data_IF_201469659760
#
_entry.id   IF_201469659760
#
_cell.length_a   1.000
_cell.length_b   1.000
_cell.length_c   1.000
_cell.angle_alpha   90.00
_cell.angle_beta   90.00
_cell.angle_gamma   90.00
#
_symmetry.space_group_name_H-M   'P 1'
#
loop_
_entity.id
_entity.type
_entity.pdbx_description
1 polymer ?
#
# COMPACT_ATOMS: atom_id res chain seq x y z
N UNK A 1 -30.71 -6.86 -25.99
CA UNK A 1 -30.20 -6.13 -24.96
C UNK A 1 -29.17 -5.60 -25.40
N UNK A 2 -28.79 -3.94 -24.74
CA UNK A 2 -27.21 -3.60 -25.37
C UNK A 2 -26.37 -3.92 -24.43
N UNK A 3 -25.21 -4.53 -24.66
CA UNK A 3 -23.88 -4.72 -23.88
C UNK A 3 -23.41 -3.28 -22.60
N UNK A 4 -23.44 -3.29 -21.51
CA UNK A 4 -23.56 -2.30 -20.63
C UNK A 4 -21.63 -2.10 -21.02
N UNK A 5 -21.39 -0.76 -21.71
CA UNK A 5 -20.11 -0.10 -22.14
C UNK A 5 -19.39 -0.31 -20.75
N UNK A 6 -18.20 -0.82 -20.32
CA UNK A 6 -17.47 -0.34 -19.18
C UNK A 6 -17.36 0.71 -19.27
N UNK A 7 -17.15 1.82 -18.44
CA UNK A 7 -17.36 2.74 -17.74
C UNK A 7 -15.99 3.60 -17.96
N UNK A 8 -15.47 4.81 -18.86
CA UNK A 8 -13.94 4.92 -18.93
C UNK A 8 -13.39 5.35 -17.75
N UNK A 9 -11.98 4.99 -16.80
CA UNK A 9 -11.23 5.48 -16.34
C UNK A 9 -11.70 6.87 -15.90
N UNK A 10 -12.44 7.56 -15.22
CA UNK A 10 -12.59 8.58 -15.15
C UNK A 10 -10.61 8.90 -14.32
N UNK A 11 -10.06 9.70 -15.34
CA UNK A 11 -9.19 10.32 -14.41
C UNK A 11 -8.96 10.96 -13.05
N UNK A 12 -9.49 10.25 -11.76
CA UNK A 12 -9.26 10.90 -10.57
C UNK A 12 -8.23 11.52 -9.98
N UNK A 13 -8.29 13.21 -9.92
CA UNK A 13 -6.78 13.60 -9.40
C UNK A 13 -6.98 13.90 -8.15
N UNK A 14 -6.06 12.67 -7.39
CA UNK A 14 -6.21 13.49 -6.25
C UNK A 14 -5.78 14.53 -5.82
N UNK A 15 -5.59 15.18 -4.80
CA UNK A 15 -4.71 16.32 -3.98
C UNK A 15 -3.24 15.71 -3.76
N UNK A 16 -2.41 16.76 -4.38
CA UNK A 16 -1.31 16.68 -4.11
C UNK A 16 -0.87 15.79 -2.84
N UNK A 17 -0.89 16.28 -1.97
CA UNK A 17 -0.81 16.03 -0.30
C UNK A 17 -1.25 14.71 -0.31
N UNK A 18 -2.11 14.32 -0.43
CA UNK A 18 -2.83 12.87 -0.66
C UNK A 18 -1.43 11.92 -1.08
N UNK A 19 -0.95 12.68 -2.36
CA UNK A 19 -0.49 11.37 -3.06
C UNK A 19 1.26 11.62 -2.08
N UNK A 20 1.43 12.35 -2.35
CA UNK A 20 2.80 12.77 -1.37
C UNK A 20 3.01 11.36 -0.35
N UNK A 21 1.79 12.05 0.73
CA UNK A 21 2.02 10.99 1.97
C UNK A 21 1.73 9.59 1.21
N UNK A 22 1.01 9.05 0.32
CA UNK A 22 1.09 7.47 0.02
C UNK A 22 2.70 7.29 -0.39
N UNK A 23 3.04 8.31 -1.20
CA UNK A 23 4.41 7.80 -1.96
C UNK A 23 5.45 7.45 -0.65
N UNK A 24 5.47 8.10 0.37
CA UNK A 24 6.18 8.79 1.20
C UNK A 24 6.36 7.20 2.19
N UNK A 25 5.42 6.67 2.16
CA UNK A 25 4.89 5.76 3.38
C UNK A 25 4.77 4.21 2.73
N UNK A 26 5.41 4.08 1.04
CA UNK A 26 5.46 3.03 0.65
C UNK A 26 7.05 3.11 0.72
N UNK A 27 7.51 3.76 0.02
CA UNK A 27 8.95 4.02 -0.06
C UNK A 27 10.13 3.68 1.82
N UNK A 28 9.04 4.22 2.57
CA UNK A 28 9.36 3.31 4.17
C UNK A 28 8.92 2.33 4.56
N UNK A 29 7.80 1.82 3.85
CA UNK A 29 7.35 0.69 4.05
C UNK A 29 8.25 -1.01 4.00
N UNK A 30 8.56 -1.95 4.97
CA UNK A 30 9.21 -2.93 4.75
C UNK A 30 8.76 -3.67 3.18
N UNK A 31 8.14 -3.56 2.38
CA UNK A 31 7.88 -4.16 1.36
C UNK A 31 8.70 -3.27 0.11
N UNK A 32 8.22 -4.85 -1.06
CA UNK A 32 8.83 -4.85 -2.19
C UNK A 32 7.90 -4.07 -3.36
N UNK A 33 8.16 -3.34 -4.02
CA UNK A 33 7.05 -2.94 -5.24
C UNK A 33 6.19 -4.57 -5.73
N UNK A 34 6.92 -5.76 -5.83
CA UNK A 34 5.84 -6.75 -6.29
C UNK A 34 5.32 -6.76 -5.32
N UNK A 35 4.76 -6.76 -4.02
CA UNK A 35 4.04 -6.76 -3.30
C UNK A 35 2.72 -5.76 -3.79
N UNK A 36 2.93 -4.47 -4.07
CA UNK A 36 1.99 -3.74 -4.81
C UNK A 36 1.47 -4.15 -6.08
N UNK A 37 1.98 -4.56 -6.73
CA UNK A 37 1.97 -5.34 -8.30
C UNK A 37 0.92 -6.38 -7.76
N UNK A 38 1.15 -7.26 -7.00
CA UNK A 38 0.56 -8.00 -7.09
C UNK A 38 -0.94 -8.15 -6.28
N UNK A 39 -1.01 -6.85 -5.43
CA UNK A 39 -1.99 -6.13 -5.01
C UNK A 39 -3.10 -5.16 -6.43
N UNK A 40 -2.37 -4.72 -7.11
CA UNK A 40 -3.06 -4.56 -8.39
C UNK A 40 -4.02 -5.69 -9.30
N UNK A 41 -3.61 -6.45 -8.58
CA UNK A 41 -4.48 -7.57 -9.57
C UNK A 41 -5.63 -8.05 -8.74
N UNK A 42 -4.74 -8.76 -6.96
CA UNK A 42 -5.66 -9.51 -6.11
C UNK A 42 -5.74 -9.19 -4.96
N UNK A 43 -6.04 -9.17 -4.21
CA UNK A 43 -6.03 -8.92 -2.64
C UNK A 43 -5.34 -10.23 -2.19
N UNK A 44 -3.84 -9.75 -0.89
CA UNK A 44 -3.41 -10.55 -0.69
C UNK A 44 -3.36 -10.47 0.77
N UNK A 45 -3.65 -11.63 1.69
CA UNK A 45 -3.68 -11.99 2.91
C UNK A 45 -2.03 -11.60 3.83
N UNK A 46 -2.56 -11.55 4.98
CA UNK A 46 -1.48 -11.22 5.83
C UNK A 46 -0.43 -12.30 6.04
N UNK A 47 -0.92 -13.77 6.41
CA UNK A 47 -0.25 -14.53 6.04
C UNK A 47 0.93 -15.14 5.17
N UNK A 48 0.14 -14.52 4.10
CA UNK A 48 1.40 -14.85 2.87
C UNK A 48 2.08 -13.40 2.52
N UNK A 49 2.39 -11.99 3.60
CA UNK A 49 3.17 -11.21 3.87
C UNK A 49 4.47 -11.65 5.20
N UNK A 50 3.86 -11.94 5.84
CA UNK A 50 4.65 -12.11 7.32
C UNK A 50 5.21 -12.96 7.07
N UNK A 51 6.62 -13.41 7.72
CA UNK A 51 7.37 -14.46 8.57
C UNK A 51 7.85 -14.83 6.68
N UNK A 52 8.29 -16.13 6.80
CA UNK A 52 8.88 -16.91 5.74
C UNK A 52 7.95 -16.66 4.06
N UNK A 53 6.60 -16.49 4.18
CA UNK A 53 5.85 -16.90 2.92
C UNK A 53 6.20 -15.17 2.88
N UNK A 54 6.31 -14.30 3.49
CA UNK A 54 7.04 -12.86 2.41
C UNK A 54 7.74 -12.64 1.59
N UNK A 55 9.18 -13.71 2.00
CA UNK A 55 10.29 -13.81 1.67
C UNK A 55 9.98 -14.82 0.04
N UNK A 56 9.43 -15.56 0.50
CA UNK A 56 9.14 -16.39 -1.07
C UNK A 56 8.57 -15.77 -2.11
N UNK A 57 7.39 -15.22 -1.89
CA UNK A 57 6.62 -14.26 -2.21
C UNK A 57 6.98 -13.15 -2.61
N UNK A 58 8.50 -12.64 -2.46
CA UNK A 58 9.52 -11.62 -2.66
C UNK A 58 7.88 -10.36 -2.70
N UNK A 59 7.57 -10.09 -1.52
CA UNK A 59 7.01 -8.73 -0.55
C UNK A 59 7.68 -8.70 0.05
N UNK A 60 8.89 -9.06 0.88
CA UNK A 60 9.59 -8.38 2.05
C UNK A 60 11.24 -8.90 1.54
N UNK A 61 11.97 -8.15 1.91
CA UNK A 61 13.41 -8.72 1.61
C UNK A 61 14.11 -9.68 2.90
N UNK A 62 13.29 -9.57 4.12
CA UNK A 62 13.94 -10.59 5.44
C UNK A 62 11.85 -10.51 6.10
N UNK A 63 12.39 -11.92 6.98
CA UNK A 63 10.85 -12.29 7.69
C UNK A 63 10.49 -11.39 8.45
N UNK A 64 9.16 -10.68 8.09
CA UNK A 64 8.49 -9.75 9.52
C UNK A 64 8.21 -10.87 9.91
N UNK A 65 7.84 -10.07 11.95
CA UNK A 65 6.47 -10.30 12.52
C UNK A 65 5.21 -9.93 11.54
N UNK A 66 4.30 -10.77 12.47
CA UNK A 66 3.08 -10.75 12.19
C UNK A 66 2.79 -9.03 12.36
N UNK A 67 2.65 -9.15 13.69
CA UNK A 67 2.23 -7.60 14.41
C UNK A 67 3.10 -6.37 13.49
N UNK A 68 4.58 -6.76 13.11
CA UNK A 68 4.96 -5.49 12.31
C UNK A 68 4.83 -5.58 11.06
N UNK A 69 4.39 -6.64 10.20
CA UNK A 69 3.83 -6.43 8.72
C UNK A 69 1.98 -6.20 8.95
N UNK A 70 1.61 -6.65 10.04
CA UNK A 70 0.32 -6.00 10.07
C UNK A 70 0.05 -4.27 9.71
N UNK A 71 1.52 -3.55 11.26
CA UNK A 71 1.18 -2.48 11.65
C UNK A 71 1.85 -1.20 10.57
N UNK A 72 2.43 -1.92 9.49
CA UNK A 72 2.59 -1.56 8.23
C UNK A 72 1.83 -1.07 7.39
N UNK A 73 0.82 -2.38 7.84
CA UNK A 73 -0.22 -2.29 6.12
C UNK A 73 -1.27 -1.52 6.92
N UNK A 74 -1.49 -1.56 8.27
CA UNK A 74 -2.32 -0.50 8.90
C UNK A 74 -2.21 0.91 8.68
N UNK A 75 -0.94 1.34 8.13
CA UNK A 75 -0.42 2.67 7.88
C UNK A 75 -0.70 2.74 6.66
N UNK A 76 -0.59 2.07 5.78
CA UNK A 76 -0.20 2.16 4.51
C UNK A 76 -2.28 2.20 3.66
N UNK A 77 -3.02 2.19 5.26
CA UNK A 77 -4.19 1.88 5.03
C UNK A 77 -4.78 3.32 5.62
N UNK A 78 -4.00 3.83 6.62
CA UNK A 78 -3.84 5.17 6.79
C UNK A 78 -3.28 6.47 5.76
N UNK A 79 -2.54 5.83 5.03
CA UNK A 79 -2.40 6.85 4.02
C UNK A 79 -3.42 6.78 3.00
N UNK A 80 -4.25 5.91 2.94
CA UNK A 80 -5.13 5.81 1.52
C UNK A 80 -4.38 4.82 0.19
N UNK A 81 -3.25 4.17 0.49
CA UNK A 81 -2.97 3.57 -0.45
C UNK A 81 -3.54 2.14 -0.16
N UNK A 82 -3.90 1.37 0.56
CA UNK A 82 -4.26 0.51 0.63
C UNK A 82 -5.72 0.47 1.46
N UNK A 83 -6.49 -0.58 1.36
CA UNK A 83 -7.62 -1.22 2.44
C UNK A 83 -7.77 -2.50 2.62
N UNK A 84 -8.02 -2.73 3.46
CA UNK A 84 -8.69 -3.65 4.26
C UNK A 84 -10.32 -4.60 3.85
N UNK A 85 -9.80 -6.16 3.25
CA UNK A 85 -10.92 -7.14 2.42
C UNK A 85 -11.16 -8.03 3.30
N UNK A 86 -11.51 -8.04 4.01
CA UNK A 86 -12.70 -9.28 5.21
C UNK A 86 -13.02 -10.41 3.93
N UNK A 87 -13.12 -11.52 4.32
CA UNK A 87 -14.06 -12.64 3.62
C UNK A 87 -15.21 -12.29 4.47
N UNK A 88 -16.47 -13.15 3.53
CA UNK A 88 -17.85 -12.80 3.96
C UNK A 88 -18.24 -13.22 4.86
N UNK A 89 -17.37 -13.51 5.82
CA UNK A 89 -17.55 -13.74 7.30
C UNK A 89 -16.88 -13.20 8.53
N UNK A 90 -15.38 -12.32 8.10
CA UNK A 90 -14.65 -11.30 8.80
C UNK A 90 -13.61 -11.85 9.05
N UNK A 91 -13.19 -13.41 8.60
CA UNK A 91 -12.17 -14.36 9.47
C UNK A 91 -10.74 -13.86 9.35
N UNK A 92 -10.45 -13.46 7.85
CA UNK A 92 -9.67 -13.61 7.07
C UNK A 92 -9.61 -12.26 6.86
N UNK A 93 -8.30 -11.84 6.88
CA UNK A 93 -8.16 -9.86 6.47
C UNK A 93 -6.77 -10.06 5.38
N UNK A 94 -7.37 -9.97 4.13
CA UNK A 94 -6.40 -9.27 3.16
C UNK A 94 -6.69 -8.14 2.76
N UNK A 95 -5.50 -7.27 1.67
CA UNK A 95 -5.24 -6.12 1.35
C UNK A 95 -5.27 -5.71 0.08
N UNK A 96 -5.83 -4.93 -0.30
CA UNK A 96 -6.07 -4.43 -1.76
C UNK A 96 -5.49 -2.86 -1.86
N UNK A 97 -5.17 -2.47 -2.93
CA UNK A 97 -4.86 -1.38 -3.57
C UNK A 97 -5.88 -0.61 -3.80
N UNK A 98 -6.33 0.65 -3.12
CA UNK A 98 -7.09 1.93 -4.06
C UNK A 98 -6.93 2.06 -5.03
N UNK A 99 -7.48 2.89 -5.96
CA UNK A 99 -7.34 3.76 -6.71
C UNK A 99 -6.15 4.80 -7.03
N UNK A 100 -5.88 5.54 -5.86
CA UNK A 100 -4.76 6.01 -5.84
C UNK A 100 -3.59 5.12 -5.92
N UNK A 101 -3.43 3.94 -4.95
CA UNK A 101 -2.59 3.05 -4.84
C UNK A 101 -2.18 2.31 -6.19
N UNK A 102 -3.03 2.02 -6.89
CA UNK A 102 -2.99 1.99 -8.18
C UNK A 102 -2.42 2.60 -9.14
N UNK A 103 -2.60 3.72 -9.36
CA UNK A 103 -1.99 5.32 -10.00
C UNK A 103 -0.76 4.76 -9.54
N UNK A 104 -0.15 5.26 -8.38
CA UNK A 104 1.50 5.27 -8.19
C UNK A 104 1.75 3.74 -8.29
N UNK A 105 1.35 2.30 -8.26
CA UNK A 105 2.06 1.76 -8.44
C UNK A 105 2.19 1.11 -9.67
N UNK A 106 1.39 1.22 -10.72
CA UNK A 106 1.50 1.24 -12.58
C UNK A 106 2.56 2.45 -12.33
N UNK A 107 2.57 3.58 -12.21
CA UNK A 107 3.90 4.72 -12.32
C UNK A 107 5.15 4.21 -11.93
N UNK A 108 5.31 3.45 -10.70
CA UNK A 108 6.68 2.79 -10.73
C UNK A 108 7.09 1.57 -11.45
N UNK A 109 5.93 0.70 -12.02
CA UNK A 109 6.52 -0.20 -13.00
C UNK A 109 6.73 0.42 -14.45
N UNK A 110 5.93 1.45 -14.73
CA UNK A 110 6.35 1.90 -15.98
C UNK A 110 7.86 2.82 -15.50
N UNK A 111 8.22 3.24 -14.64
CA UNK A 111 9.63 3.79 -14.31
C UNK A 111 11.27 3.07 -14.25
N UNK A 112 10.47 1.76 -14.36
CA UNK A 112 11.54 0.86 -14.27
C UNK A 112 11.32 -0.43 -13.11
N UNK A 113 10.04 -0.44 -13.06
CA UNK A 113 10.13 -1.85 -11.48
C UNK A 113 10.89 -1.75 -10.41
N UNK A 114 11.25 -0.37 -9.79
CA UNK A 114 11.74 0.05 -8.35
C UNK A 114 10.75 1.06 -7.60
N UNK A 115 11.23 0.69 -6.47
CA UNK A 115 10.51 1.62 -5.51
C UNK A 115 11.66 2.49 -5.41
N UNK A 116 10.59 4.12 -5.88
CA UNK A 116 11.57 4.82 -5.13
C UNK A 116 12.43 5.06 -4.11
N UNK A 117 13.81 5.24 -3.73
CA UNK A 117 14.91 5.47 -2.65
C UNK A 117 14.02 6.25 -1.69
N UNK A 118 14.38 6.07 -0.37
CA UNK A 118 13.56 6.75 0.43
C UNK A 118 14.82 7.61 0.78
N UNK A 119 14.44 8.82 0.94
CA UNK A 119 15.51 9.89 1.55
C UNK A 119 15.62 9.83 3.20
N UNK A 120 16.57 9.91 3.74
CA UNK A 120 16.66 10.13 4.90
C UNK A 120 15.76 10.89 5.90
N UNK A 121 15.32 12.10 5.54
CA UNK A 121 14.31 12.85 5.32
C UNK A 121 13.03 12.22 5.72
N UNK A 122 12.21 11.76 4.46
CA UNK A 122 11.26 10.75 4.74
C UNK A 122 11.09 9.76 5.58
N UNK A 123 12.35 9.37 6.12
CA UNK A 123 12.45 8.32 7.11
C UNK A 123 12.04 8.69 8.42
N UNK A 124 12.39 9.96 8.61
CA UNK A 124 12.67 10.37 9.50
C UNK A 124 11.03 11.28 9.75
N UNK A 125 10.46 12.10 8.69
CA UNK A 125 8.90 12.29 8.79
C UNK A 125 8.08 11.44 8.86
N UNK A 126 8.36 9.98 8.08
CA UNK A 126 7.49 8.90 7.99
C UNK A 126 6.96 8.48 9.63
N UNK A 127 8.70 8.25 10.35
CA UNK A 127 8.96 7.85 11.74
C UNK A 127 7.63 8.70 12.57
N UNK A 128 8.11 10.24 12.31
CA UNK A 128 7.43 11.30 13.11
C UNK A 128 5.66 11.23 13.05
N UNK A 129 5.34 11.09 11.66
CA UNK A 129 4.12 10.90 10.73
C UNK A 129 3.32 9.55 11.72
N UNK A 130 3.97 8.84 11.85
CA UNK A 130 3.27 7.55 12.48
C UNK A 130 3.17 7.54 13.94
N UNK A 131 4.28 8.12 15.12
CA UNK A 131 4.29 8.50 16.05
C UNK A 131 3.25 9.74 16.58
N UNK A 132 3.89 10.76 15.68
CA UNK A 132 2.66 11.90 16.31
C UNK A 132 1.27 11.74 15.60
N UNK A 133 0.42 10.53 16.01
CA UNK A 133 -0.93 10.50 15.63
C UNK A 133 -1.59 11.37 15.81
N UNK A 134 -1.56 12.84 14.82
CA UNK A 134 -2.11 13.81 15.12
C UNK A 134 -3.46 13.65 14.68
N UNK A 135 -4.71 14.17 15.50
CA UNK A 135 -6.26 13.81 15.11
C UNK A 135 -6.25 14.69 13.48
N UNK A 136 -7.38 13.89 12.76
CA UNK A 136 -7.75 14.21 11.86
C UNK A 136 -8.15 15.60 12.11
N UNK A 137 -8.46 16.68 12.47
CA UNK A 137 -8.79 17.78 12.47
C UNK A 137 -8.18 18.32 12.88
N UNK A 138 -6.54 18.39 12.73
CA UNK A 138 -5.73 19.18 13.14
C UNK A 138 -4.72 19.09 11.91
N UNK A 139 -5.11 18.61 10.90
CA UNK A 139 -4.30 18.50 9.39
C UNK A 139 -4.90 19.14 8.17
#
# INVERSE_FOLDING_TARGET
MPPIQSSSAQLIRYPRRAVERAERAVRCAPFQLHLFATMSQQSVGLKAIAGQPGIQNRYTRRPLPELVAENDLLWLIQTGLLRREVDGQGLTDSFRLTPLGRQLVEQWQHQGDTLPTPSLLDRLQNAWNRWVRLPDWIR
#
